data_IF_824526484733
#
_entry.id   IF_824526484733
#
_cell.length_a   1.000
_cell.length_b   1.000
_cell.length_c   1.000
_cell.angle_alpha   90.00
_cell.angle_beta   90.00
_cell.angle_gamma   90.00
#
_symmetry.space_group_name_H-M   'P 1'
#
loop_
_entity.id
_entity.type
_entity.pdbx_description
1 polymer ?
#
# COMPACT_ATOMS: atom_id res chain seq x y z
N UNK A 1 -12.20 -7.09 -19.71
CA UNK A 1 -10.83 -7.47 -21.12
C UNK A 1 -10.94 -7.02 -22.39
N UNK A 2 -12.70 -6.65 -22.31
CA UNK A 2 -13.35 -6.71 -23.66
C UNK A 2 -12.87 -5.35 -24.15
N UNK A 3 -12.75 -4.33 -23.14
CA UNK A 3 -12.47 -3.15 -23.71
C UNK A 3 -11.10 -2.78 -24.01
N UNK A 4 -10.36 -3.45 -24.31
CA UNK A 4 -8.60 -3.34 -24.85
C UNK A 4 -9.00 -3.78 -26.64
N UNK A 5 -9.81 -3.32 -27.09
CA UNK A 5 -10.13 -3.16 -28.61
C UNK A 5 -9.72 -2.12 -29.02
N UNK A 6 -8.57 -1.84 -29.17
CA UNK A 6 -7.79 -0.54 -29.86
C UNK A 6 -8.90 0.00 -31.07
N UNK A 7 -9.97 0.76 -30.69
CA UNK A 7 -10.17 1.88 -31.48
C UNK A 7 -9.46 2.12 -32.72
N UNK A 8 -9.89 0.96 -34.53
CA UNK A 8 -9.37 1.79 -35.31
C UNK A 8 -8.86 3.12 -35.68
N UNK A 9 -8.23 3.31 -36.36
CA UNK A 9 -8.02 4.43 -37.17
C UNK A 9 -8.93 4.65 -37.82
N UNK A 10 -9.79 5.78 -37.90
CA UNK A 10 -11.04 5.74 -39.06
C UNK A 10 -10.67 5.86 -40.59
N UNK A 11 -11.02 4.93 -41.37
CA UNK A 11 -11.24 4.45 -42.51
C UNK A 11 -10.62 5.53 -43.68
N UNK A 12 -10.97 7.02 -43.18
CA UNK A 12 -11.17 8.27 -43.80
C UNK A 12 -9.82 8.41 -43.74
N UNK A 13 -8.96 8.59 -42.44
CA UNK A 13 -7.92 8.84 -41.96
C UNK A 13 -6.61 7.51 -42.50
N UNK A 14 -7.03 6.90 -42.86
CA UNK A 14 -6.05 5.63 -43.51
C UNK A 14 -6.07 5.12 -44.15
N UNK A 15 -7.15 6.14 -45.10
CA UNK A 15 -6.72 6.07 -46.64
C UNK A 15 -6.03 7.08 -46.74
N UNK A 16 -5.71 8.50 -46.24
CA UNK A 16 -4.91 9.26 -46.46
C UNK A 16 -3.62 9.32 -45.91
N UNK A 17 -3.15 8.06 -45.35
CA UNK A 17 -1.69 8.04 -44.90
C UNK A 17 -0.95 7.80 -45.63
N UNK A 18 0.60 8.02 -45.50
CA UNK A 18 1.89 7.56 -46.26
C UNK A 18 1.66 5.84 -46.32
N UNK A 19 1.72 5.35 -47.70
CA UNK A 19 1.56 3.63 -47.87
C UNK A 19 2.66 2.96 -46.78
N UNK A 20 4.40 3.68 -46.43
CA UNK A 20 4.97 2.94 -45.42
C UNK A 20 4.25 3.18 -44.23
N UNK A 21 3.60 4.10 -43.61
CA UNK A 21 2.54 4.21 -42.32
C UNK A 21 1.60 3.43 -42.48
N UNK A 22 0.31 3.09 -43.39
CA UNK A 22 -0.33 1.89 -43.58
C UNK A 22 0.03 0.58 -43.26
N UNK A 23 1.09 0.49 -43.77
CA UNK A 23 2.04 -0.81 -43.38
C UNK A 23 2.46 -1.14 -42.25
N UNK A 24 2.44 -0.03 -41.85
CA UNK A 24 3.28 -0.35 -40.19
C UNK A 24 1.97 -0.77 -39.59
N UNK A 25 0.92 -0.12 -39.73
CA UNK A 25 -0.61 0.35 -38.83
C UNK A 25 -0.98 -1.39 -38.77
N UNK A 26 -1.01 -1.75 -40.25
CA UNK A 26 -1.49 -3.56 -40.35
C UNK A 26 -0.79 -3.83 -39.45
N UNK A 27 0.96 -4.26 -40.00
CA UNK A 27 2.18 -4.77 -38.65
C UNK A 27 1.56 -4.78 -37.40
N UNK A 28 1.31 -3.72 -36.75
CA UNK A 28 0.82 -3.68 -35.31
C UNK A 28 -0.78 -4.12 -35.11
N UNK A 29 -1.70 -4.50 -35.85
CA UNK A 29 -2.72 -4.96 -35.61
C UNK A 29 -2.70 -6.62 -35.05
N UNK A 30 -1.14 -6.87 -36.51
CA UNK A 30 -1.18 -8.40 -36.40
C UNK A 30 -0.39 -8.64 -35.26
N UNK A 31 0.61 -8.21 -34.55
CA UNK A 31 0.88 -8.03 -33.24
C UNK A 31 0.22 -7.90 -32.08
N UNK A 32 -1.06 -6.95 -32.18
CA UNK A 32 -1.68 -6.59 -31.43
C UNK A 32 -3.03 -8.22 -31.03
N UNK A 33 -3.31 -9.00 -32.08
CA UNK A 33 -3.85 -10.26 -31.87
C UNK A 33 -3.09 -11.34 -31.66
N UNK A 34 -2.02 -11.09 -31.44
CA UNK A 34 -0.66 -11.97 -31.12
C UNK A 34 -0.62 -11.80 -29.62
N UNK A 35 -0.28 -10.64 -29.33
CA UNK A 35 -0.65 -10.14 -27.57
C UNK A 35 -2.00 -10.97 -26.96
N UNK A 36 -3.06 -10.41 -27.59
CA UNK A 36 -3.98 -10.05 -26.91
C UNK A 36 -4.47 -12.12 -26.68
N UNK A 37 -3.93 -13.33 -27.54
CA UNK A 37 -3.97 -14.49 -27.79
C UNK A 37 -2.52 -15.06 -26.79
N UNK A 38 -1.41 -14.19 -26.64
CA UNK A 38 -0.61 -14.40 -25.26
C UNK A 38 -1.52 -14.18 -23.83
N UNK A 39 -1.87 -13.30 -23.82
CA UNK A 39 -2.56 -12.80 -22.32
C UNK A 39 -3.42 -13.53 -22.08
N UNK A 40 -4.54 -14.11 -23.12
CA UNK A 40 -5.63 -15.01 -23.08
C UNK A 40 -4.61 -16.53 -22.24
N UNK A 41 -3.80 -17.11 -23.08
CA UNK A 41 -3.18 -18.17 -22.84
C UNK A 41 -2.53 -18.13 -21.38
N UNK A 42 -1.83 -16.64 -20.81
CA UNK A 42 -1.18 -16.30 -19.51
C UNK A 42 -2.50 -16.17 -18.77
N UNK A 43 -3.41 -16.10 -18.56
CA UNK A 43 -4.68 -15.54 -17.89
C UNK A 43 -5.27 -17.09 -17.52
N UNK A 44 -5.48 -17.93 -18.62
CA UNK A 44 -6.04 -19.62 -18.49
C UNK A 44 -5.06 -20.42 -17.14
N UNK A 45 -4.28 -19.82 -16.52
CA UNK A 45 -3.22 -20.38 -15.86
C UNK A 45 -2.91 -20.13 -14.58
N UNK A 46 -3.40 -21.11 -13.49
CA UNK A 46 -3.19 -21.14 -12.31
C UNK A 46 -1.68 -21.37 -11.52
N UNK A 47 -0.83 -20.89 -12.29
CA UNK A 47 0.71 -20.97 -11.05
C UNK A 47 1.34 -19.31 -11.15
N UNK A 48 1.65 -19.32 -9.77
CA UNK A 48 2.08 -17.89 -9.12
C UNK A 48 3.24 -17.37 -9.78
N UNK A 49 4.24 -18.44 -10.49
CA UNK A 49 5.02 -17.79 -11.63
C UNK A 49 3.92 -16.85 -12.77
N UNK A 50 3.12 -17.28 -13.17
CA UNK A 50 2.53 -16.51 -14.06
C UNK A 50 1.60 -15.34 -13.66
N UNK A 51 1.74 -14.55 -12.86
CA UNK A 51 1.88 -12.82 -12.12
C UNK A 51 2.62 -12.07 -12.63
N UNK A 52 4.19 -12.82 -12.88
CA UNK A 52 5.30 -11.85 -13.66
C UNK A 52 5.05 -12.05 -15.23
N UNK A 53 4.75 -13.18 -15.73
CA UNK A 53 4.80 -13.77 -17.19
C UNK A 53 3.08 -12.41 -17.86
N UNK A 54 2.06 -12.72 -17.00
CA UNK A 54 1.06 -12.19 -17.33
C UNK A 54 1.52 -10.55 -17.64
N UNK A 55 1.95 -9.96 -16.21
CA UNK A 55 2.68 -8.22 -16.54
C UNK A 55 3.49 -7.76 -17.56
N UNK A 56 4.81 -9.09 -17.81
CA UNK A 56 5.60 -8.82 -19.25
C UNK A 56 4.38 -8.74 -20.09
N UNK A 57 3.72 -9.81 -20.51
CA UNK A 57 2.59 -10.06 -21.44
C UNK A 57 1.99 -8.47 -21.96
N UNK A 58 1.23 -8.10 -20.81
CA UNK A 58 0.38 -6.97 -20.40
C UNK A 58 0.98 -5.62 -20.83
N UNK A 59 2.38 -5.76 -20.61
CA UNK A 59 3.67 -4.17 -20.44
C UNK A 59 3.46 -4.24 -22.20
N UNK A 60 4.48 -5.80 -22.72
CA UNK A 60 4.48 -5.42 -23.99
C UNK A 60 3.31 -5.13 -24.96
N UNK A 61 2.10 -5.47 -24.66
CA UNK A 61 0.74 -5.23 -25.87
C UNK A 61 0.86 -3.89 -25.59
N UNK A 62 0.53 -3.12 -24.23
CA UNK A 62 0.79 -1.36 -24.47
C UNK A 62 1.44 -0.73 -24.86
N UNK A 63 3.03 -1.37 -24.77
CA UNK A 63 3.84 -0.82 -25.57
C UNK A 63 4.15 -0.82 -27.12
N UNK A 64 3.28 -1.78 -27.53
CA UNK A 64 3.26 -2.09 -29.15
C UNK A 64 1.87 -1.01 -29.00
N UNK A 65 0.92 -1.01 -28.33
CA UNK A 65 -0.21 0.31 -28.79
C UNK A 65 0.16 1.34 -28.81
N UNK A 66 1.35 1.54 -27.87
CA UNK A 66 2.27 2.82 -27.36
C UNK A 66 2.59 3.13 -28.99
N UNK A 67 3.17 2.24 -29.71
CA UNK A 67 4.44 2.56 -30.96
C UNK A 67 3.26 2.57 -32.46
N UNK A 68 1.99 1.92 -32.26
CA UNK A 68 0.74 2.22 -33.40
C UNK A 68 0.46 3.61 -32.70
N UNK A 69 0.44 4.39 -31.50
CA UNK A 69 -0.50 5.59 -31.65
C UNK A 69 0.35 6.24 -31.92
N UNK A 70 1.53 6.15 -31.83
CA UNK A 70 2.66 7.14 -32.35
C UNK A 70 3.05 7.13 -33.98
N UNK A 71 2.27 5.91 -34.50
CA UNK A 71 3.05 5.81 -35.72
C UNK A 71 1.65 6.60 -36.70
N UNK A 72 0.55 6.43 -35.86
CA UNK A 72 -0.78 7.27 -36.39
C UNK A 72 -0.38 9.08 -36.12
N UNK A 73 0.24 9.39 -35.13
CA UNK A 73 0.44 10.33 -34.49
C UNK A 73 1.38 11.25 -36.04
N UNK A 74 2.74 10.45 -36.26
CA UNK A 74 3.39 10.78 -37.34
C UNK A 74 2.76 10.91 -38.53
N UNK A 75 1.82 9.77 -38.85
CA UNK A 75 1.50 10.01 -39.96
C UNK A 75 0.31 11.36 -40.27
N UNK A 76 -0.81 11.58 -39.38
CA UNK A 76 -0.89 12.91 -39.27
C UNK A 76 -0.06 14.25 -38.99
N UNK A 77 0.70 14.23 -38.69
CA UNK A 77 2.01 15.15 -38.85
C UNK A 77 2.64 15.32 -40.61
N UNK A 78 2.37 14.11 -41.17
CA UNK A 78 2.71 13.95 -42.56
C UNK A 78 1.62 14.42 -43.47
N UNK A 79 0.74 14.12 -43.36
CA UNK A 79 -0.38 14.67 -44.03
C UNK A 79 -1.05 16.05 -44.18
N UNK A 80 -0.52 16.18 -42.59
CA UNK A 80 -0.70 18.13 -42.59
C UNK A 80 0.64 18.82 -43.14
N UNK A 81 1.36 18.52 -43.25
CA UNK A 81 2.92 19.19 -43.77
C UNK A 81 3.21 19.07 -45.16
N UNK A 82 2.17 18.09 -46.34
CA UNK A 82 1.84 17.66 -47.24
C UNK A 82 0.64 18.38 -47.88
N UNK A 83 -0.12 19.61 -47.03
CA UNK A 83 -1.12 20.36 -46.99
C UNK A 83 -2.60 19.45 -48.06
N UNK A 84 -2.26 18.29 -47.58
CA UNK A 84 -3.64 17.09 -47.77
C UNK A 84 -5.06 17.76 -46.65
N UNK A 85 -4.33 17.71 -45.25
CA UNK A 85 -5.38 18.06 -44.32
C UNK A 85 -5.27 19.35 -44.13
N UNK A 86 -6.21 20.23 -43.44
CA UNK A 86 -6.60 21.25 -43.18
C UNK A 86 -5.98 21.08 -41.60
N UNK A 87 -5.32 22.76 -41.29
CA UNK A 87 -4.85 22.87 -39.87
C UNK A 87 -6.40 22.40 -39.08
N UNK A 88 -7.79 22.70 -39.17
CA UNK A 88 -8.58 22.81 -37.82
C UNK A 88 -8.85 21.03 -38.27
N UNK A 89 -8.76 20.48 -39.02
CA UNK A 89 -9.38 18.63 -39.51
C UNK A 89 -8.07 17.99 -38.47
N UNK A 90 -6.91 18.51 -38.39
CA UNK A 90 -4.98 17.89 -38.12
C UNK A 90 -5.68 17.78 -36.15
N UNK A 91 -6.54 19.41 -36.08
CA UNK A 91 -6.99 19.44 -34.48
C UNK A 91 -7.12 18.68 -34.03
N UNK A 92 -8.32 18.60 -34.80
CA UNK A 92 -9.70 17.89 -34.65
C UNK A 92 -9.04 16.14 -34.36
N UNK A 93 -8.21 15.74 -34.74
CA UNK A 93 -7.81 14.57 -34.96
C UNK A 93 -6.25 13.97 -33.87
N UNK A 94 -5.85 14.83 -33.99
CA UNK A 94 -4.98 14.58 -32.90
C UNK A 94 -5.32 14.99 -31.42
N UNK A 95 -6.24 15.70 -31.02
CA UNK A 95 -6.89 15.96 -29.88
C UNK A 95 -6.72 14.20 -29.28
N UNK A 96 -8.05 13.83 -29.54
CA UNK A 96 -8.18 11.40 -29.05
C UNK A 96 -6.56 11.03 -29.12
N UNK A 97 -5.56 11.00 -30.64
CA UNK A 97 -4.75 10.62 -30.65
C UNK A 97 -3.78 11.35 -29.05
N UNK A 98 -3.43 12.28 -28.66
CA UNK A 98 -2.82 12.49 -27.84
C UNK A 98 -3.50 12.13 -26.54
N UNK A 99 -4.43 12.43 -26.03
CA UNK A 99 -5.33 11.97 -24.90
C UNK A 99 -4.91 10.13 -24.95
N UNK A 100 -5.35 9.50 -25.60
CA UNK A 100 -4.98 7.93 -25.84
C UNK A 100 -3.13 7.53 -25.54
N UNK A 101 -2.46 8.50 -26.16
CA UNK A 101 -1.13 8.30 -25.96
C UNK A 101 -0.81 8.38 -24.45
N UNK A 102 -1.50 9.43 -23.56
CA UNK A 102 -1.11 9.76 -22.56
C UNK A 102 -1.51 8.85 -21.27
N UNK A 103 -2.88 8.19 -21.61
CA UNK A 103 -3.22 7.35 -20.87
C UNK A 103 -2.65 6.07 -21.30
N UNK A 104 -2.08 5.75 -21.94
CA UNK A 104 -1.53 4.34 -22.30
C UNK A 104 -0.18 4.53 -21.84
N UNK A 105 0.55 5.49 -22.27
CA UNK A 105 1.90 5.85 -21.21
C UNK A 105 1.73 5.84 -19.65
N UNK A 106 0.84 6.28 -19.06
CA UNK A 106 0.26 6.73 -18.11
C UNK A 106 0.14 4.89 -17.09
N UNK A 107 -0.35 4.29 -17.75
CA UNK A 107 -1.18 2.50 -17.99
C UNK A 107 0.43 1.82 -17.62
N UNK A 108 1.30 2.17 -18.83
CA UNK A 108 2.86 1.22 -18.36
C UNK A 108 3.45 1.66 -17.50
N UNK A 109 3.21 3.21 -17.03
CA UNK A 109 4.17 3.47 -15.25
C UNK A 109 4.04 2.48 -14.71
N UNK A 110 2.48 2.49 -14.40
CA UNK A 110 1.88 1.55 -13.16
C UNK A 110 1.77 -0.03 -13.37
N UNK A 111 2.26 -0.21 -14.92
CA UNK A 111 2.18 -1.59 -14.64
C UNK A 111 3.80 -2.30 -14.10
N UNK A 112 5.00 -1.25 -14.56
CA UNK A 112 6.10 -1.20 -14.42
C UNK A 112 6.56 -1.18 -12.96
N UNK A 113 5.79 -0.23 -12.41
CA UNK A 113 5.61 -0.25 -11.06
C UNK A 113 5.32 -1.26 -10.05
N UNK A 114 4.37 -1.92 -10.57
CA UNK A 114 3.48 -2.81 -10.02
C UNK A 114 4.11 -4.30 -10.35
N UNK A 115 5.21 -4.42 -11.22
CA UNK A 115 5.76 -5.42 -11.43
C UNK A 115 7.06 -5.17 -10.77
N UNK A 116 7.62 -4.24 -10.51
CA UNK A 116 9.01 -4.35 -9.45
C UNK A 116 8.59 -4.52 -8.44
N UNK A 117 7.34 -3.99 -7.73
CA UNK A 117 7.02 -4.42 -6.31
C UNK A 117 6.72 -5.42 -6.12
N UNK A 118 6.02 -6.34 -6.89
CA UNK A 118 5.63 -7.75 -6.92
C UNK A 118 7.03 -8.73 -6.88
N UNK A 119 7.70 -8.26 -7.85
CA UNK A 119 9.69 -9.11 -8.00
C UNK A 119 9.92 -8.53 -7.14
N UNK A 120 10.14 -7.49 -6.32
CA UNK A 120 10.95 -7.22 -4.73
C UNK A 120 10.45 -8.35 -3.77
N UNK A 121 8.67 -8.47 -4.08
CA UNK A 121 8.38 -9.16 -3.00
C UNK A 121 8.34 -10.83 -3.37
N UNK A 122 8.42 -11.18 -4.56
CA UNK A 122 8.91 -12.36 -4.50
C UNK A 122 10.38 -13.24 -4.12
N UNK A 123 11.54 -12.08 -4.48
CA UNK A 123 12.81 -12.17 -4.40
C UNK A 123 13.23 -11.97 -2.97
N UNK A 124 12.17 -11.05 -2.49
CA UNK A 124 12.44 -11.43 -0.17
C UNK A 124 11.64 -13.37 -0.02
N UNK A 125 11.04 -13.55 -0.92
CA UNK A 125 10.36 -14.87 -0.07
C UNK A 125 11.54 -16.34 -0.84
N UNK A 126 11.86 -15.67 -2.18
CA UNK A 126 12.85 -16.97 -2.52
C UNK A 126 14.40 -17.20 -1.77
N UNK A 127 14.73 -16.32 -0.83
CA UNK A 127 15.63 -16.36 -0.13
C UNK A 127 15.03 -17.00 1.27
N UNK A 128 14.06 -17.54 1.72
CA UNK A 128 13.80 -17.86 2.61
C UNK A 128 13.32 -19.18 2.75
N UNK A 129 13.93 -20.18 2.38
CA UNK A 129 13.73 -21.70 2.84
C UNK A 129 14.34 -22.12 3.89
N UNK A 130 14.62 -21.78 4.75
CA UNK A 130 15.13 -22.45 6.31
C UNK A 130 14.12 -23.30 7.15
N UNK A 131 14.51 -24.52 6.49
CA UNK A 131 13.57 -25.98 7.47
C UNK A 131 14.30 -25.91 8.65
N UNK A 132 14.03 -25.14 9.87
CA UNK A 132 14.21 -25.67 11.31
C UNK A 132 13.35 -26.05 12.28
N UNK A 133 13.23 -27.12 13.16
CA UNK A 133 12.08 -26.79 14.05
C UNK A 133 11.88 -25.92 14.86
N UNK A 134 10.44 -26.30 15.33
CA UNK A 134 10.40 -24.73 16.95
C UNK A 134 10.82 -25.39 17.72
N UNK A 135 11.62 -24.60 18.83
CA UNK A 135 11.80 -24.73 20.28
C UNK A 135 10.63 -24.19 21.06
N UNK A 136 10.22 -25.13 21.97
CA UNK A 136 8.81 -24.51 22.58
C UNK A 136 9.30 -23.45 23.62
N UNK A 137 10.78 -23.22 23.95
CA UNK A 137 10.92 -21.96 24.95
C UNK A 137 10.99 -20.34 24.51
N UNK A 138 10.75 -20.34 23.16
CA UNK A 138 10.35 -18.80 22.25
C UNK A 138 8.85 -18.38 22.66
N UNK A 139 8.43 -19.66 22.47
CA UNK A 139 6.99 -18.96 22.31
C UNK A 139 6.25 -18.25 23.64
N UNK A 140 6.65 -18.61 25.01
CA UNK A 140 6.36 -18.52 26.01
C UNK A 140 6.73 -16.76 26.57
N UNK A 141 7.86 -16.13 25.99
CA UNK A 141 8.38 -15.30 25.97
C UNK A 141 7.59 -13.74 24.87
N UNK A 142 7.26 -14.51 24.04
CA UNK A 142 5.98 -13.66 23.50
C UNK A 142 5.07 -13.23 24.09
N UNK A 143 4.49 -14.18 24.89
CA UNK A 143 3.11 -13.58 25.25
C UNK A 143 2.99 -12.33 26.18
N UNK A 144 4.24 -12.09 27.19
CA UNK A 144 4.25 -10.85 27.93
C UNK A 144 4.86 -9.76 27.10
N UNK A 145 5.63 -10.15 26.26
CA UNK A 145 6.34 -8.82 25.19
C UNK A 145 4.43 -8.14 24.30
N UNK A 146 3.69 -9.24 23.46
CA UNK A 146 2.57 -8.74 22.56
C UNK A 146 1.83 -8.23 23.55
N UNK A 147 1.56 -8.94 24.56
CA UNK A 147 -0.07 -8.33 25.61
C UNK A 147 0.27 -7.47 26.06
N UNK A 148 1.33 -7.06 27.09
CA UNK A 148 1.47 -5.46 27.23
C UNK A 148 1.74 -4.67 26.69
N UNK A 149 2.01 -4.88 24.99
CA UNK A 149 2.61 -3.50 24.88
C UNK A 149 2.01 -3.19 23.47
N UNK A 150 1.33 -3.77 23.05
CA UNK A 150 0.39 -3.55 22.20
C UNK A 150 -0.96 -2.36 22.53
N UNK A 151 -0.82 -2.53 23.79
CA UNK A 151 -1.98 -1.54 25.16
C UNK A 151 -0.62 -0.48 25.30
N UNK A 152 0.44 -0.80 25.77
CA UNK A 152 1.39 0.58 26.08
C UNK A 152 1.87 1.06 25.05
N UNK A 153 1.61 0.95 23.68
CA UNK A 153 2.25 1.41 22.45
C UNK A 153 1.45 2.28 22.06
N UNK A 154 0.02 1.86 22.68
CA UNK A 154 -1.20 3.22 22.26
C UNK A 154 -1.46 3.95 23.68
N UNK A 155 -0.68 4.29 24.60
CA UNK A 155 -0.71 4.97 25.65
C UNK A 155 0.83 5.13 26.19
N UNK A 156 1.58 5.87 25.55
CA UNK A 156 2.81 6.58 25.88
C UNK A 156 2.88 7.79 26.32
N UNK A 157 2.28 7.52 27.77
CA UNK A 157 2.50 8.43 28.71
C UNK A 157 3.58 7.88 29.46
N UNK A 158 4.51 8.76 29.24
CA UNK A 158 6.11 8.92 29.52
C UNK A 158 5.97 8.94 31.28
N UNK A 159 5.04 8.16 32.01
CA UNK A 159 5.42 8.03 33.73
C UNK A 159 6.44 7.56 34.12
N UNK A 160 6.85 7.98 35.49
CA UNK A 160 8.11 7.30 35.75
C UNK A 160 8.38 6.25 36.65
N UNK A 161 6.86 5.17 36.09
CA UNK A 161 7.08 3.95 36.36
C UNK A 161 6.87 3.05 35.29
N UNK A 162 7.41 2.94 34.44
CA UNK A 162 7.82 1.94 33.34
C UNK A 162 8.89 0.71 34.03
N UNK A 163 8.82 -0.61 33.58
CA UNK A 163 9.71 -1.48 34.32
C UNK A 163 11.08 -1.61 33.76
N UNK A 164 11.73 -1.72 34.21
CA UNK A 164 13.19 -2.16 33.87
C UNK A 164 13.85 -1.92 32.99
N UNK A 165 13.07 -3.55 32.24
CA UNK A 165 13.24 -4.36 30.92
C UNK A 165 12.15 -3.34 29.66
N UNK A 166 11.57 -2.21 30.31
CA UNK A 166 11.59 -1.30 28.98
C UNK A 166 12.15 -0.34 28.66
N UNK A 167 13.11 -0.16 29.59
CA UNK A 167 13.92 0.71 29.40
C UNK A 167 15.32 0.26 28.42
N UNK A 168 15.25 -0.84 28.81
CA UNK A 168 16.82 -1.34 28.46
C UNK A 168 16.68 -1.68 27.02
N UNK A 169 15.85 -0.88 26.20
CA UNK A 169 15.76 -1.02 24.69
C UNK A 169 15.73 0.90 24.60
N UNK A 170 16.59 1.24 24.94
CA UNK A 170 16.90 2.86 24.61
C UNK A 170 16.82 2.67 22.94
N UNK A 171 15.91 2.75 21.87
CA UNK A 171 16.35 2.58 20.76
C UNK A 171 16.22 4.31 20.23
N UNK A 172 17.23 4.29 19.69
CA UNK A 172 17.23 5.61 18.66
C UNK A 172 16.55 6.31 17.92
N UNK A 173 15.42 6.87 18.34
CA UNK A 173 14.14 7.03 18.18
C UNK A 173 14.19 8.30 16.65
N UNK A 174 15.22 8.97 17.09
CA UNK A 174 15.53 10.25 16.26
C UNK A 174 16.27 9.65 14.77
N UNK A 175 17.55 8.61 14.73
CA UNK A 175 17.90 7.59 14.13
C UNK A 175 16.60 6.99 13.10
N UNK A 176 15.88 6.05 13.43
CA UNK A 176 14.36 5.55 12.69
C UNK A 176 13.28 6.66 12.52
N UNK A 177 13.67 8.30 12.92
CA UNK A 177 12.61 9.41 12.71
C UNK A 177 13.22 9.75 11.56
N UNK A 178 14.77 9.45 11.34
CA UNK A 178 15.27 10.05 10.00
C UNK A 178 15.11 9.60 9.07
N UNK A 179 15.74 7.85 9.26
CA UNK A 179 15.70 6.96 8.20
C UNK A 179 14.12 6.88 7.59
N UNK A 180 12.93 7.34 7.75
CA UNK A 180 11.74 7.00 7.62
C UNK A 180 11.21 8.16 7.00
N UNK A 181 11.69 9.63 7.63
CA UNK A 181 11.32 11.07 7.31
C UNK A 181 12.31 10.78 5.52
N UNK A 182 13.46 10.38 5.56
CA UNK A 182 14.25 10.34 4.16
C UNK A 182 13.51 8.88 3.58
N UNK A 183 13.33 7.96 3.15
CA UNK A 183 12.48 7.18 2.61
C UNK A 183 11.38 7.10 2.15
N UNK A 184 10.09 8.31 2.73
CA UNK A 184 8.85 8.64 2.76
C UNK A 184 9.02 10.39 2.14
N UNK A 185 10.34 10.49 1.63
CA UNK A 185 10.49 12.36 1.54
C UNK A 185 9.67 13.13 1.64
N UNK A 186 9.68 12.99 3.47
CA UNK A 186 8.67 13.97 4.44
C UNK A 186 8.78 15.06 4.53
N UNK A 187 10.50 15.73 4.77
CA UNK A 187 11.00 16.93 4.49
C UNK A 187 10.79 17.59 3.13
N UNK A 188 9.92 18.49 3.00
CA UNK A 188 9.75 19.25 1.69
C UNK A 188 10.34 20.53 2.05
N UNK A 189 10.69 21.07 1.37
CA UNK A 189 11.21 22.52 1.25
C UNK A 189 10.65 23.57 2.22
N UNK A 190 9.43 23.22 1.36
CA UNK A 190 8.38 24.47 1.41
C UNK A 190 7.62 24.39 2.24
N UNK A 191 7.44 24.28 3.61
CA UNK A 191 7.27 24.86 5.28
C UNK A 191 8.41 24.13 6.30
N UNK A 192 9.48 24.79 6.56
CA UNK A 192 10.30 24.73 7.27
C UNK A 192 9.36 23.96 8.94
N UNK A 193 9.16 23.00 9.46
CA UNK A 193 8.83 22.20 10.90
C UNK A 193 7.34 21.89 10.59
N UNK A 194 6.96 21.94 9.40
CA UNK A 194 6.32 21.05 8.93
C UNK A 194 6.75 19.26 8.52
N UNK A 195 5.83 18.07 8.72
CA UNK A 195 6.36 17.12 7.78
C UNK A 195 4.77 16.48 7.24
N UNK A 196 4.89 15.34 6.25
CA UNK A 196 3.21 15.18 5.85
C UNK A 196 3.03 14.38 6.36
N UNK A 197 1.53 14.34 6.62
CA UNK A 197 0.78 12.72 7.51
C UNK A 197 0.46 12.15 6.55
N UNK A 198 0.83 10.55 6.18
CA UNK A 198 0.37 10.03 5.15
C UNK A 198 -1.37 9.32 5.10
N UNK A 199 -1.61 9.31 6.31
CA UNK A 199 -3.04 9.41 6.91
C UNK A 199 -3.70 9.86 6.77
N UNK A 200 -3.18 11.74 6.58
CA UNK A 200 -4.62 12.52 6.81
C UNK A 200 -4.18 13.15 5.33
N UNK A 201 -2.99 12.80 4.35
CA UNK A 201 -2.55 13.57 3.49
C UNK A 201 -2.70 15.13 3.46
N UNK A 202 -2.24 15.56 3.99
CA UNK A 202 -1.61 17.07 4.75
C UNK A 202 -0.61 17.11 5.67
N UNK A 203 0.35 18.31 5.13
CA UNK A 203 1.53 18.76 5.63
C UNK A 203 0.46 19.45 7.24
N UNK A 204 1.47 18.89 8.54
CA UNK A 204 0.83 18.57 9.76
C UNK A 204 2.49 19.52 10.49
N UNK A 205 2.50 20.20 11.51
CA UNK A 205 3.11 20.40 12.50
C UNK A 205 4.46 19.52 13.19
N UNK A 206 5.43 19.19 12.70
CA UNK A 206 6.33 18.38 12.93
C UNK A 206 6.45 16.95 14.44
N UNK A 207 6.01 18.44 14.96
CA UNK A 207 5.64 17.88 16.76
C UNK A 207 4.78 17.29 16.68
N UNK A 208 3.81 17.39 16.20
CA UNK A 208 2.62 16.78 15.75
C UNK A 208 2.54 14.94 15.37
N UNK A 209 4.18 15.06 14.69
CA UNK A 209 4.01 13.66 14.52
C UNK A 209 5.18 12.65 14.79
N UNK A 210 5.08 11.89 14.80
CA UNK A 210 5.49 10.45 15.64
C UNK A 210 5.52 9.47 14.11
N UNK A 211 6.59 8.23 14.41
CA UNK A 211 6.73 7.28 13.67
C UNK A 211 6.42 5.96 14.05
N UNK A 212 5.22 5.78 13.78
CA UNK A 212 4.61 4.53 14.68
C UNK A 212 5.47 3.06 13.33
N UNK A 213 5.84 2.01 14.42
CA UNK A 213 6.26 0.70 13.48
C UNK A 213 5.49 0.10 13.60
N UNK A 214 5.24 -0.60 12.30
CA UNK A 214 3.91 -1.83 11.51
C UNK A 214 4.22 -3.17 12.68
N UNK A 215 5.29 -3.36 12.34
CA UNK A 215 6.23 -4.44 13.62
C UNK A 215 6.29 -4.02 14.86
N UNK A 216 5.83 -4.25 15.65
CA UNK A 216 6.34 -3.44 17.33
C UNK A 216 7.79 -4.11 17.48
N UNK A 217 8.08 -2.99 17.71
CA UNK A 217 9.94 -3.11 18.28
C UNK A 217 10.41 -3.92 19.42
N UNK A 218 8.98 -4.12 20.10
CA UNK A 218 9.38 -4.74 21.59
C UNK A 218 9.06 -6.37 20.97
N UNK A 219 8.94 -6.42 19.60
CA UNK A 219 9.12 -7.78 19.50
C UNK A 219 10.66 -8.30 19.56
N UNK A 220 10.97 -9.41 20.15
CA UNK A 220 12.20 -9.88 19.71
C UNK A 220 13.29 -10.49 18.51
N UNK A 221 14.38 -9.87 17.81
CA UNK A 221 14.87 -10.01 16.66
C UNK A 221 14.31 -11.59 15.82
N UNK A 222 14.60 -12.36 16.72
CA UNK A 222 14.27 -14.17 16.82
C UNK A 222 12.89 -14.33 16.57
N UNK A 223 12.17 -13.66 17.24
CA UNK A 223 10.88 -13.75 17.03
C UNK A 223 10.39 -13.88 15.89
N UNK A 224 10.69 -12.09 15.25
CA UNK A 224 10.12 -11.28 14.01
C UNK A 224 10.96 -12.10 13.02
N UNK A 225 12.14 -12.77 12.78
CA UNK A 225 13.10 -13.37 12.36
C UNK A 225 11.70 -14.76 11.66
N UNK A 226 11.47 -15.46 12.89
CA UNK A 226 10.48 -16.71 12.85
C UNK A 226 9.01 -16.55 12.13
N UNK A 227 8.66 -15.39 12.84
CA UNK A 227 7.58 -15.27 11.87
C UNK A 227 7.66 -14.54 10.13
N UNK A 228 8.51 -13.79 10.17
CA UNK A 228 8.77 -12.93 8.88
C UNK A 228 9.45 -14.42 7.85
N UNK A 229 10.05 -15.06 8.81
CA UNK A 229 10.67 -16.31 7.65
C UNK A 229 12.26 -16.18 7.63
N UNK A 230 12.82 -14.83 8.18
CA UNK A 230 13.81 -14.27 8.06
C UNK A 230 15.12 -14.19 8.85
N UNK A 231 16.05 -14.63 8.63
CA UNK A 231 16.96 -14.22 9.37
C UNK A 231 17.80 -12.70 9.40
N UNK A 232 17.75 -12.09 9.64
CA UNK A 232 18.34 -10.48 9.40
C UNK A 232 18.13 -9.75 10.62
N UNK A 233 19.15 -9.13 11.37
CA UNK A 233 18.88 -8.38 12.06
C UNK A 233 18.41 -6.81 11.77
N UNK A 234 18.39 -6.75 10.13
CA UNK A 234 17.85 -5.50 9.84
C UNK A 234 15.99 -4.67 9.80
N UNK A 235 15.63 -6.18 9.97
CA UNK A 235 14.14 -5.86 9.89
C UNK A 235 13.51 -4.74 10.77
N UNK A 236 14.05 -4.79 11.76
CA UNK A 236 13.45 -3.71 13.00
C UNK A 236 13.91 -2.15 12.46
N UNK A 237 15.26 -1.99 11.73
CA UNK A 237 15.62 -0.70 11.46
C UNK A 237 15.27 -0.06 10.12
N UNK A 238 14.81 -1.43 9.32
CA UNK A 238 14.12 -1.07 7.90
C UNK A 238 13.19 -0.04 8.16
N UNK A 239 13.46 1.68 7.24
CA UNK A 239 12.40 2.39 7.41
C UNK A 239 11.38 1.87 6.69
N UNK A 240 11.29 1.04 5.97
CA UNK A 240 10.13 0.69 5.52
C UNK A 240 9.30 0.03 6.61
N UNK A 241 9.62 -0.42 7.67
CA UNK A 241 8.32 -0.87 8.88
C UNK A 241 8.22 0.17 9.77
N UNK A 242 8.57 1.52 9.56
CA UNK A 242 7.81 2.73 10.06
C UNK A 242 7.19 3.29 8.86
N UNK A 243 5.71 3.66 9.16
CA UNK A 243 4.80 4.68 9.23
C UNK A 243 4.42 5.93 10.25
N UNK A 244 4.59 7.24 9.31
CA UNK A 244 4.27 8.11 10.58
C UNK A 244 2.71 8.03 10.64
N UNK A 245 2.45 8.01 12.36
CA UNK A 245 1.60 8.21 12.96
C UNK A 245 0.95 9.86 13.31
N UNK A 246 0.18 10.66 12.62
CA UNK A 246 -0.02 11.84 13.67
C UNK A 246 -0.32 11.48 15.00
N UNK A 247 0.33 12.15 15.90
CA UNK A 247 0.35 11.94 17.51
C UNK A 247 -0.82 13.34 17.59
N UNK A 248 -2.04 12.84 17.69
CA UNK A 248 -2.61 13.97 18.31
C UNK A 248 -2.39 13.96 19.98
N UNK A 249 -1.50 15.49 19.87
CA UNK A 249 -1.82 15.80 21.71
C UNK A 249 -3.20 16.30 22.39
N UNK A 250 -3.62 14.90 23.27
CA UNK A 250 -4.62 15.80 24.16
C UNK A 250 -4.33 15.88 25.34
N UNK A 251 -4.57 17.31 25.76
CA UNK A 251 -4.77 18.08 26.84
C UNK A 251 -6.12 18.19 27.21
N UNK A 252 -6.99 17.23 27.03
CA UNK A 252 -8.64 16.52 27.43
C UNK A 252 -8.09 15.39 28.53
N UNK A 253 -7.45 15.22 28.80
CA UNK A 253 -7.11 14.22 30.01
C UNK A 253 -7.59 14.66 30.88
N UNK A 254 -9.14 15.05 31.24
CA UNK A 254 -9.74 15.43 32.02
C UNK A 254 -11.22 15.78 32.26
N UNK A 255 -11.77 16.04 31.12
CA UNK A 255 -13.12 16.16 30.73
C UNK A 255 -13.68 15.61 29.60
N UNK A 256 -14.92 14.79 29.68
CA UNK A 256 -15.70 14.62 29.05
C UNK A 256 -16.46 15.16 27.88
N UNK A 257 -16.11 14.47 26.19
CA UNK A 257 -16.43 15.61 25.55
C UNK A 257 -17.76 15.73 25.38
N UNK A 258 -18.12 17.21 25.73
CA UNK A 258 -19.52 17.93 25.00
C UNK A 258 -19.60 18.44 23.66
N UNK A 259 -20.48 18.01 22.95
CA UNK A 259 -20.78 18.36 21.54
C UNK A 259 -22.42 19.26 22.00
N UNK A 260 -21.72 20.47 21.49
CA UNK A 260 -23.31 21.63 21.37
C UNK A 260 -23.35 21.72 20.31
N UNK A 261 -24.97 20.78 19.28
CA UNK A 261 -25.33 21.27 17.90
C UNK A 261 -25.86 22.43 18.42
N UNK A 262 -25.73 23.36 17.46
CA UNK A 262 -26.44 24.77 16.58
C UNK A 262 -27.59 24.42 17.53
N UNK A 263 -28.60 23.60 17.85
CA UNK A 263 -29.74 23.77 18.28
C UNK A 263 -29.64 23.86 20.23
N UNK A 264 -28.27 23.60 20.05
CA UNK A 264 -27.81 24.18 21.71
C UNK A 264 -28.06 22.68 22.83
N UNK A 265 -28.45 21.88 22.06
CA UNK A 265 -28.39 20.49 22.64
C UNK A 265 -27.22 19.79 22.98
N UNK A 266 -26.74 18.75 24.41
CA UNK A 266 -25.61 18.57 25.13
C UNK A 266 -25.67 16.73 24.49
N UNK A 267 -24.98 16.38 23.65
CA UNK A 267 -25.13 14.26 23.76
C UNK A 267 -23.48 14.33 24.38
N UNK A 268 -23.43 13.43 25.53
CA UNK A 268 -22.14 13.09 25.82
C UNK A 268 -21.97 11.66 24.74
N UNK A 269 -20.59 11.20 24.17
CA UNK A 269 -20.35 10.19 23.13
C UNK A 269 -18.89 9.56 23.81
N UNK A 270 -18.88 8.07 24.28
CA UNK A 270 -18.57 7.39 25.07
C UNK A 270 -17.78 6.64 24.06
N UNK A 271 -16.20 7.01 23.45
CA UNK A 271 -16.02 6.03 22.06
C UNK A 271 -14.87 4.94 22.46
N UNK A 272 -14.99 3.66 22.28
CA UNK A 272 -14.69 2.42 22.51
C UNK A 272 -13.60 2.20 21.41
N UNK A 273 -12.01 1.41 21.68
CA UNK A 273 -11.14 1.50 21.64
C UNK A 273 -10.81 0.96 20.16
N UNK A 274 -10.98 1.41 19.19
CA UNK A 274 -9.99 1.04 17.99
C UNK A 274 -9.30 2.16 17.03
N UNK A 275 -8.11 2.35 17.33
CA UNK A 275 -7.41 3.62 16.66
C UNK A 275 -7.60 5.46 17.10
N UNK A 276 -7.50 5.46 18.57
CA UNK A 276 -7.59 6.54 19.17
C UNK A 276 -6.85 8.11 18.16
N UNK A 277 -7.73 8.38 17.81
CA UNK A 277 -7.59 9.89 17.14
C UNK A 277 -8.64 10.94 17.56
N UNK A 278 -7.52 11.93 18.31
CA UNK A 278 -9.09 12.95 18.64
C UNK A 278 -8.31 14.36 18.14
N UNK A 279 -8.80 15.12 17.15
CA UNK A 279 -7.93 15.89 16.19
C UNK A 279 -8.21 17.37 17.45
N UNK A 280 -7.33 18.04 17.05
CA UNK A 280 -7.15 19.43 17.63
C UNK A 280 -7.16 20.97 16.49
N UNK A 281 -7.64 21.14 16.12
CA UNK A 281 -7.93 22.53 15.05
C UNK A 281 -6.62 23.21 15.52
N UNK A 282 -5.71 22.89 14.30
CA UNK A 282 -4.71 24.34 14.12
C UNK A 282 -3.97 24.29 12.57
N UNK A 283 -5.63 24.29 12.16
CA UNK A 283 -5.84 24.67 10.64
C UNK A 283 -6.92 25.63 10.35
N UNK A 284 -6.23 26.78 9.84
CA UNK A 284 -7.27 27.79 9.62
C UNK A 284 -8.69 27.49 9.22
N UNK A 285 -8.58 26.88 8.44
CA UNK A 285 -10.11 26.21 8.07
C UNK A 285 -9.80 24.59 9.23
N UNK A 286 -11.09 24.72 9.89
CA UNK A 286 -11.84 24.09 11.02
C UNK A 286 -12.73 22.61 10.28
N UNK A 287 -11.57 21.82 9.61
CA UNK A 287 -12.67 20.38 9.46
C UNK A 287 -11.67 19.35 10.80
N UNK A 288 -12.54 18.88 11.02
CA UNK A 288 -13.13 18.20 12.22
C UNK A 288 -13.08 16.81 11.55
N UNK A 289 -12.37 16.02 11.87
CA UNK A 289 -12.04 14.75 10.95
C UNK A 289 -12.62 13.61 12.40
N UNK A 290 -13.92 13.01 11.88
CA UNK A 290 -13.98 11.57 12.81
C UNK A 290 -12.99 10.66 12.69
N UNK A 291 -13.12 9.54 13.63
CA UNK A 291 -12.25 8.40 12.94
C UNK A 291 -12.59 7.48 11.64
N UNK A 292 -14.32 7.42 11.71
CA UNK A 292 -15.18 7.54 10.75
C UNK A 292 -14.57 7.39 9.28
N UNK A 293 -14.21 9.35 9.18
CA UNK A 293 -14.00 9.51 8.23
C UNK A 293 -12.67 8.76 7.65
N UNK A 294 -11.84 8.66 8.23
CA UNK A 294 -10.44 7.32 8.12
C UNK A 294 -10.65 5.97 7.75
N UNK A 295 -11.68 5.41 7.96
CA UNK A 295 -12.51 4.16 7.59
C UNK A 295 -12.19 4.46 5.78
N UNK A 296 -11.62 2.97 5.28
CA UNK A 296 -11.67 3.29 3.39
C UNK A 296 -10.81 4.09 3.18
N UNK A 297 -10.24 5.39 3.68
CA UNK A 297 -9.33 6.18 3.40
C UNK A 297 -7.85 5.38 2.79
N UNK A 298 -7.92 5.70 1.31
CA UNK A 298 -6.48 5.66 1.04
C UNK A 298 -5.46 6.29 1.13
N UNK A 299 -4.63 5.34 1.86
CA UNK A 299 -2.89 6.40 2.37
C UNK A 299 -2.53 7.23 1.11
N UNK A 300 -1.98 8.33 1.49
CA UNK A 300 -1.43 9.22 0.15
C UNK A 300 0.01 9.19 0.98
N UNK A 301 0.84 9.37 -0.46
CA UNK A 301 2.50 8.81 -0.13
C UNK A 301 2.69 10.63 -1.32
N UNK A 302 3.63 11.35 -0.83
CA UNK A 302 4.52 12.35 -1.40
C UNK A 302 5.67 11.38 -2.81
N UNK A 303 5.80 10.36 -2.09
CA UNK A 303 6.92 9.33 -3.52
C UNK A 303 6.38 8.22 -3.83
N UNK A 304 6.99 7.80 -4.06
CA UNK A 304 6.43 6.42 -4.81
C UNK A 304 7.26 4.98 -3.93
N UNK A 305 7.76 5.62 -2.52
CA UNK A 305 8.25 4.92 -1.71
C UNK A 305 6.88 4.39 -0.29
N UNK A 306 6.12 3.10 -0.50
CA UNK A 306 5.42 2.50 0.18
C UNK A 306 6.03 1.37 1.23
N UNK A 307 4.88 1.56 2.44
CA UNK A 307 5.83 0.33 3.50
C UNK A 307 5.80 -0.70 3.13
N UNK A 308 6.41 -1.67 3.05
CA UNK A 308 6.34 -3.57 2.98
C UNK A 308 4.79 -4.20 2.88
N UNK A 309 4.67 -4.61 2.38
CA UNK A 309 3.31 -5.30 2.30
C UNK A 309 3.29 -6.13 3.48
N UNK A 310 4.29 -7.09 3.55
CA UNK A 310 4.59 -7.96 5.07
C UNK A 310 4.34 -7.12 6.08
N UNK A 311 4.91 -6.16 6.45
CA UNK A 311 5.33 -4.95 7.14
C UNK A 311 3.24 -4.75 7.87
N UNK A 312 2.87 -4.07 6.92
CA UNK A 312 1.45 -4.09 6.72
C UNK A 312 0.43 -5.04 7.28
N UNK A 313 0.39 -6.03 6.41
CA UNK A 313 0.29 -7.19 6.52
C UNK A 313 -0.03 -7.97 8.25
N UNK A 314 1.31 -8.06 8.44
CA UNK A 314 1.61 -8.28 9.95
C UNK A 314 0.61 -6.96 11.21
N UNK A 315 0.46 -5.94 10.52
CA UNK A 315 0.18 -5.14 11.64
C UNK A 315 -1.60 -5.07 11.66
N UNK A 316 -1.98 -5.56 10.50
CA UNK A 316 -3.51 -5.66 10.48
C UNK A 316 -3.78 -7.35 11.09
N UNK A 317 -3.14 -7.93 11.31
CA UNK A 317 -3.02 -9.50 12.26
C UNK A 317 -2.98 -9.51 13.34
N UNK A 318 -1.80 -8.21 13.71
CA UNK A 318 -1.55 -7.78 14.95
C UNK A 318 -3.08 -6.73 15.55
N UNK A 319 -3.77 -5.89 14.59
CA UNK A 319 -4.97 -5.45 14.78
C UNK A 319 -6.19 -6.11 15.34
N UNK A 320 -6.71 -7.09 14.07
CA UNK A 320 -7.59 -8.05 13.92
C UNK A 320 -7.44 -8.91 15.22
N UNK A 321 -5.52 -9.69 15.70
CA UNK A 321 -5.83 -10.32 16.87
C UNK A 321 -6.22 -9.59 18.04
N UNK A 322 -6.06 -8.42 18.28
CA UNK A 322 -6.59 -7.69 19.40
C UNK A 322 -7.99 -7.13 19.45
N UNK A 323 -8.60 -7.22 17.79
CA UNK A 323 -10.10 -6.79 18.20
C UNK A 323 -10.83 -8.32 18.54
N UNK A 324 -10.25 -9.46 17.83
CA UNK A 324 -10.78 -10.86 18.76
C UNK A 324 -10.51 -10.90 20.03
N UNK A 325 -10.04 -10.90 20.71
CA UNK A 325 -9.08 -10.89 22.26
C UNK A 325 -10.27 -9.61 22.77
N UNK A 326 -10.53 -8.82 22.27
CA UNK A 326 -11.75 -7.67 22.80
C UNK A 326 -12.90 -7.77 22.28
N UNK A 327 -13.51 -9.11 21.60
CA UNK A 327 -14.58 -9.56 21.78
C UNK A 327 -15.15 -8.34 20.61
N UNK A 328 -14.47 -7.67 19.59
CA UNK A 328 -15.47 -6.96 18.67
C UNK A 328 -15.44 -7.40 17.64
N UNK A 329 -16.49 -7.87 17.31
CA UNK A 329 -17.40 -8.70 16.19
C UNK A 329 -17.91 -7.97 15.41
N UNK A 330 -18.28 -6.56 15.13
CA UNK A 330 -18.34 -6.03 14.27
C UNK A 330 -17.34 -5.78 13.47
N UNK A 331 -16.29 -5.30 13.82
CA UNK A 331 -14.77 -5.34 13.18
C UNK A 331 -14.33 -6.82 12.76
N UNK A 332 -14.35 -7.45 13.46
CA UNK A 332 -13.69 -9.05 12.85
C UNK A 332 -14.69 -9.49 11.69
N UNK A 333 -16.18 -9.49 11.63
CA UNK A 333 -16.75 -9.83 11.06
C UNK A 333 -16.66 -9.23 10.08
N UNK A 334 -16.37 -7.95 9.47
CA UNK A 334 -15.80 -7.25 8.30
C UNK A 334 -14.50 -8.11 7.67
N UNK A 335 -13.96 -7.99 8.42
CA UNK A 335 -12.63 -8.71 8.16
C UNK A 335 -12.13 -10.15 7.92
N UNK A 336 -13.02 -10.76 8.42
CA UNK A 336 -13.55 -12.30 7.82
C UNK A 336 -14.03 -12.38 6.85
N UNK A 337 -15.15 -11.41 6.65
CA UNK A 337 -16.30 -11.47 5.34
C UNK A 337 -15.45 -10.86 4.06
N UNK A 338 -14.84 -9.75 4.04
CA UNK A 338 -14.35 -9.16 3.20
C UNK A 338 -12.66 -9.67 2.30
N UNK A 339 -13.03 -10.15 1.20
CA UNK A 339 -11.65 -10.34 0.37
C UNK A 339 -10.77 -9.39 0.70
N UNK A 340 -10.43 -8.13 1.74
CA UNK A 340 -10.71 -6.90 1.30
C UNK A 340 -9.13 -6.60 1.43
N UNK A 341 -7.59 -7.45 1.36
CA UNK A 341 -6.30 -7.00 1.83
C UNK A 341 -5.45 -8.19 0.79
N UNK A 342 -4.50 -7.60 -0.36
CA UNK A 342 -3.90 -8.16 -1.19
C UNK A 342 -3.64 -9.54 -0.21
N UNK A 343 -3.80 -10.67 -1.66
CA UNK A 343 -3.63 -11.49 -1.02
C UNK A 343 -2.74 -12.05 0.19
N UNK A 344 -3.35 -13.13 0.75
CA UNK A 344 -2.28 -13.25 1.99
C UNK A 344 -0.67 -14.26 1.25
N UNK A 345 -0.11 -13.50 0.65
CA UNK A 345 0.92 -13.97 0.22
C UNK A 345 2.36 -14.90 1.21
N UNK A 346 3.10 -15.12 0.72
CA UNK A 346 4.04 -16.09 1.53
C UNK A 346 5.32 -15.22 2.82
N UNK A 347 4.40 -14.18 3.17
CA UNK A 347 5.18 -13.29 3.61
C UNK A 347 5.57 -13.74 5.32
N UNK A 348 4.48 -15.01 6.12
CA UNK A 348 4.88 -14.49 7.01
C UNK A 348 4.59 -16.58 6.94
N UNK A 349 5.63 -16.96 8.34
CA UNK A 349 5.64 -18.58 7.96
C UNK A 349 4.37 -18.88 8.85
N UNK A 350 3.53 -19.95 8.15
CA UNK A 350 2.08 -20.44 8.47
C UNK A 350 1.69 -20.89 9.82
N UNK A 351 2.85 -21.96 9.98
CA UNK A 351 2.70 -22.40 11.32
C UNK A 351 2.80 -21.80 12.53
N UNK A 352 4.12 -20.93 12.10
CA UNK A 352 4.86 -19.43 13.39
C UNK A 352 3.15 -18.37 13.34
N UNK A 353 2.52 -18.32 12.52
CA UNK A 353 1.90 -17.45 12.36
C UNK A 353 0.36 -17.65 13.09
N UNK A 354 -0.36 -19.02 12.96
CA UNK A 354 -0.72 -20.11 13.91
C UNK A 354 -0.86 -20.37 15.18
N UNK A 355 0.10 -20.41 15.36
CA UNK A 355 1.00 -20.42 16.57
C UNK A 355 0.67 -18.99 17.65
N UNK A 356 1.20 -17.85 16.72
CA UNK A 356 1.46 -16.43 17.11
C UNK A 356 -0.41 -16.24 17.81
N UNK A 357 -0.96 -16.54 17.23
CA UNK A 357 -2.13 -15.89 17.39
C UNK A 357 -3.39 -16.89 18.16
N UNK A 358 -2.98 -18.07 18.67
CA UNK A 358 -3.57 -18.89 19.44
C UNK A 358 -3.10 -18.15 20.53
N UNK A 359 -2.01 -17.68 20.47
CA UNK A 359 -1.24 -17.25 21.74
C UNK A 359 -1.22 -16.23 22.32
N UNK A 360 -1.46 -14.50 21.16
CA UNK A 360 -2.09 -13.37 21.37
C UNK A 360 -3.41 -13.19 21.68
N UNK A 361 -4.20 -14.27 20.84
CA UNK A 361 -5.68 -13.96 20.79
C UNK A 361 -6.49 -15.07 21.71
N UNK A 362 -5.84 -15.77 21.63
CA UNK A 362 -6.53 -17.34 22.47
C UNK A 362 -7.36 -17.83 21.61
N UNK A 363 -7.51 -17.86 20.21
CA UNK A 363 -8.18 -17.87 19.18
C UNK A 363 -7.58 -18.67 18.19
N UNK A 364 -7.84 -19.61 17.36
CA UNK A 364 -7.13 -20.21 15.83
C UNK A 364 -7.44 -18.76 14.75
N UNK A 365 -6.83 -18.88 13.98
CA UNK A 365 -6.30 -17.87 13.22
C UNK A 365 -7.06 -18.05 11.70
N UNK A 366 -8.42 -17.49 11.42
CA UNK A 366 -9.00 -17.87 10.35
C UNK A 366 -8.16 -18.56 8.95
N UNK A 367 -8.18 -19.81 8.48
CA UNK A 367 -7.49 -20.23 7.41
C UNK A 367 -7.52 -19.44 6.19
N UNK A 368 -8.21 -18.42 5.65
CA UNK A 368 -8.23 -17.36 4.86
C UNK A 368 -7.29 -16.47 5.59
N UNK A 369 -6.58 -15.96 6.38
CA UNK A 369 -5.76 -15.30 6.52
C UNK A 369 -4.11 -16.11 6.80
N UNK A 370 -4.04 -17.66 6.47
CA UNK A 370 -2.93 -18.31 6.66
C UNK A 370 -2.72 -19.37 5.48
N UNK A 371 -3.27 -18.49 4.18
CA UNK A 371 -2.19 -18.92 2.94
C UNK A 371 -0.96 -18.38 2.75
N UNK A 372 -0.04 -19.95 3.00
CA UNK A 372 1.66 -19.86 3.02
C UNK A 372 1.87 -21.42 2.64
N UNK A 373 2.99 -22.06 2.07
CA UNK A 373 3.08 -23.25 2.00
C UNK A 373 3.12 -23.87 3.14
N UNK A 374 2.38 -25.35 3.35
CA UNK A 374 2.72 -26.27 4.18
C UNK A 374 4.04 -26.68 4.37
N UNK A 375 4.83 -26.43 4.96
CA UNK A 375 6.22 -26.75 4.48
C UNK A 375 6.13 -28.12 5.27
#
# INVERSE_FOLDING_TARGET
MSDMISLPVPERLSALLPENRRHMLHGHEEISISHSSKLYNVAQGSSPSRTSDFLDATIAALEDEMEYISCIQDGLVEITTSGVLSNDAFQTEMGPVLNRLRKTSHTIDVMKRQRSSIEANLNDVKRKSITGPLDSGLVEKTRTHVTVRTDADATVTRGKGAPAWVRKHIHNQRVTRMGVTRYYNLATEYERGSSFCHVLGLFIPETSITVAYLVPKTMDQAEVSRIFGVQYDVLLSDPRNGSWKCVVLDESKNEDFVYKRESGQTIRVKVGSLYHFTFRPMIKEHRLMIIQDLNDRVLSFLSESRPQCRYLYFRFLLSYLKAKRLELSDVTAKAEAQRFWPLSGEYLNKSALKTFARYVSGHELPDQFSYGQDN
#
